data_IF_808886693608
#
_entry.id   IF_808886693608
#
_cell.length_a   1.000
_cell.length_b   1.000
_cell.length_c   1.000
_cell.angle_alpha   90.00
_cell.angle_beta   90.00
_cell.angle_gamma   90.00
#
_symmetry.space_group_name_H-M   'P 1'
#
loop_
_entity.id
_entity.type
_entity.pdbx_description
1 polymer ?
#
# COMPACT_ATOMS: atom_id res chain seq x y z
N UNK A 1 41.02 18.47 -10.95
CA UNK A 1 39.91 17.64 -9.76
C UNK A 1 38.58 18.55 -9.62
N UNK A 2 37.82 19.47 -10.45
CA UNK A 2 36.90 19.86 -9.98
C UNK A 2 35.55 18.83 -10.25
N UNK A 3 35.75 18.18 -11.43
CA UNK A 3 34.58 17.63 -12.34
C UNK A 3 34.49 16.41 -11.12
N UNK A 4 34.85 16.29 -10.51
CA UNK A 4 34.74 14.58 -9.59
C UNK A 4 33.45 14.63 -9.04
N UNK A 5 33.71 15.80 -8.06
CA UNK A 5 32.41 16.23 -6.72
C UNK A 5 30.61 16.26 -7.43
N UNK A 6 31.04 16.81 -8.79
CA UNK A 6 29.44 16.57 -9.52
C UNK A 6 29.22 15.71 -10.39
N UNK A 7 29.58 14.60 -10.38
CA UNK A 7 29.55 13.10 -10.64
C UNK A 7 29.53 12.44 -9.20
N UNK A 8 29.77 12.80 -8.47
CA UNK A 8 29.34 12.24 -7.02
C UNK A 8 28.17 12.60 -6.96
N UNK A 9 27.96 13.88 -6.82
CA UNK A 9 26.65 14.45 -6.65
C UNK A 9 25.31 13.79 -7.09
N UNK A 10 25.42 13.63 -8.96
CA UNK A 10 24.87 12.83 -9.45
C UNK A 10 24.42 11.34 -8.89
N UNK A 11 25.57 11.06 -8.72
CA UNK A 11 25.28 9.19 -8.23
C UNK A 11 24.13 9.70 -6.91
N UNK A 12 24.28 9.78 -5.97
CA UNK A 12 23.49 10.11 -5.14
C UNK A 12 22.26 10.59 -5.12
N UNK A 13 21.92 11.28 -5.53
CA UNK A 13 20.44 11.89 -6.62
C UNK A 13 19.79 10.86 -6.77
N UNK A 14 20.43 9.96 -7.29
CA UNK A 14 19.44 8.99 -8.69
C UNK A 14 19.02 7.62 -7.40
N UNK A 15 19.89 7.56 -5.97
CA UNK A 15 19.46 6.49 -5.66
C UNK A 15 18.37 7.26 -4.22
N UNK A 16 18.07 8.53 -3.86
CA UNK A 16 17.01 8.94 -3.18
C UNK A 16 15.75 9.17 -4.39
N UNK A 17 15.56 9.42 -5.12
CA UNK A 17 14.58 9.87 -5.72
C UNK A 17 13.75 8.25 -6.60
N UNK A 18 14.48 7.50 -7.05
CA UNK A 18 14.11 6.09 -6.71
C UNK A 18 13.25 4.92 -5.67
N UNK A 19 13.52 5.55 -4.48
CA UNK A 19 13.10 4.87 -3.58
C UNK A 19 11.36 5.37 -3.08
N UNK A 20 11.50 6.90 -3.26
CA UNK A 20 10.15 7.26 -3.24
C UNK A 20 8.83 7.22 -4.28
N UNK A 21 9.33 6.99 -5.19
CA UNK A 21 8.25 6.46 -6.55
C UNK A 21 7.84 4.99 -6.21
N UNK A 22 8.25 3.99 -6.33
CA UNK A 22 7.79 2.76 -5.33
C UNK A 22 6.64 2.83 -4.44
N UNK A 23 6.36 3.43 -3.96
CA UNK A 23 5.20 3.67 -3.38
C UNK A 23 4.15 4.38 -3.59
N UNK A 24 4.53 5.37 -4.03
CA UNK A 24 3.06 6.79 -4.65
C UNK A 24 2.81 5.76 -5.35
N UNK A 25 1.14 5.94 -5.28
CA UNK A 25 0.12 5.49 -6.22
C UNK A 25 -0.95 5.48 -5.32
N UNK A 26 -1.72 4.60 -6.48
CA UNK A 26 -3.35 4.00 -6.07
C UNK A 26 -3.14 2.60 -6.13
N UNK A 27 -3.69 1.56 -5.02
CA UNK A 27 -3.56 0.24 -4.71
C UNK A 27 -4.78 -0.13 -4.59
N UNK A 28 -5.02 -1.53 -4.79
CA UNK A 28 -6.52 -2.32 -5.26
C UNK A 28 -6.21 -3.37 -4.97
N UNK A 29 -6.91 -4.13 -3.90
CA UNK A 29 -7.17 -5.25 -3.47
C UNK A 29 -8.88 -5.57 -3.57
N UNK A 30 -8.82 -6.66 -4.36
CA UNK A 30 -10.17 -7.04 -4.41
C UNK A 30 -10.51 -8.50 -3.86
N UNK A 31 -11.29 -8.51 -2.95
CA UNK A 31 -11.50 -10.09 -2.66
C UNK A 31 -13.36 -10.76 -2.47
N UNK A 32 -13.22 -11.58 -2.44
CA UNK A 32 -15.01 -12.38 -2.39
C UNK A 32 -14.77 -13.99 -1.76
N UNK A 33 -15.76 -14.49 -1.22
CA UNK A 33 -15.88 -14.75 -0.18
C UNK A 33 -17.26 -15.46 -0.04
N UNK A 34 -17.71 -16.69 -0.81
CA UNK A 34 -18.75 -17.42 -0.47
C UNK A 34 -19.77 -17.12 0.66
N UNK A 35 -20.46 -16.98 1.58
CA UNK A 35 -21.16 -17.13 2.41
C UNK A 35 -22.17 -18.41 2.87
N UNK A 36 -22.89 -18.38 3.49
CA UNK A 36 -24.08 -19.37 3.69
C UNK A 36 -25.03 -19.48 2.98
N UNK A 37 -25.00 -20.38 2.01
CA UNK A 37 -26.17 -20.44 0.75
C UNK A 37 -25.65 -20.10 -1.20
N UNK A 38 -25.97 -19.06 -1.40
CA UNK A 38 -25.40 -18.45 -2.31
C UNK A 38 -25.47 -17.36 -2.65
N UNK A 39 -25.30 -16.98 -1.15
CA UNK A 39 -24.55 -15.25 -0.93
C UNK A 39 -23.06 -15.06 -1.23
N UNK A 40 -22.71 -13.88 -2.04
CA UNK A 40 -21.09 -13.58 -1.89
C UNK A 40 -20.65 -12.60 -1.15
N UNK A 41 -20.39 -12.18 -0.54
CA UNK A 41 -19.30 -11.49 0.25
C UNK A 41 -18.59 -10.99 -0.64
N UNK A 42 -18.26 -9.80 -0.65
CA UNK A 42 -17.41 -9.09 -1.70
C UNK A 42 -16.60 -7.69 -0.52
N UNK A 43 -15.38 -7.55 -1.13
CA UNK A 43 -14.58 -6.30 -0.50
C UNK A 43 -13.69 -5.78 -1.53
N UNK A 44 -13.54 -4.84 -1.58
CA UNK A 44 -12.53 -4.10 -1.51
C UNK A 44 -11.54 -2.93 -0.54
N UNK A 45 -10.19 -2.99 -1.11
CA UNK A 45 -9.61 -2.26 -0.08
C UNK A 45 -8.92 -1.84 -1.13
N UNK A 46 -8.46 0.01 -0.84
CA UNK A 46 -8.35 0.85 -1.41
C UNK A 46 -7.26 1.67 -0.68
N UNK A 47 -5.62 1.51 -1.22
CA UNK A 47 -4.66 2.98 -0.42
C UNK A 47 -4.41 3.80 -2.04
N UNK A 48 -4.85 5.10 -1.38
CA UNK A 48 -4.03 5.99 -2.05
C UNK A 48 -2.93 6.38 -1.47
N UNK A 49 -1.61 6.53 -2.10
CA UNK A 49 -0.46 7.19 -1.42
C UNK A 49 0.57 8.05 -1.97
N UNK A 50 0.18 9.24 -1.46
CA UNK A 50 1.25 10.33 -2.55
C UNK A 50 2.02 10.73 -1.33
N UNK A 51 3.17 11.71 -1.31
CA UNK A 51 4.17 12.43 -0.70
C UNK A 51 3.24 13.47 0.36
N UNK A 52 2.00 13.85 0.05
CA UNK A 52 1.09 14.37 0.95
C UNK A 52 -0.15 13.71 1.38
N UNK A 53 -0.54 12.92 1.11
CA UNK A 53 -1.56 12.01 1.17
C UNK A 53 -1.45 10.84 1.53
N UNK A 54 -2.29 10.16 2.80
CA UNK A 54 -2.61 8.68 2.50
C UNK A 54 -3.88 8.59 3.15
N UNK A 55 -4.32 7.51 1.95
CA UNK A 55 -6.16 7.41 2.43
C UNK A 55 -5.81 6.34 2.34
N UNK A 56 -6.58 5.23 3.47
CA UNK A 56 -7.17 3.91 3.22
C UNK A 56 -8.52 3.77 3.14
N UNK A 57 -9.07 3.09 2.32
CA UNK A 57 -10.59 2.67 2.02
C UNK A 57 -10.86 1.26 2.29
N UNK A 58 -11.98 1.29 2.70
CA UNK A 58 -12.55 -0.11 2.83
C UNK A 58 -13.91 -0.25 2.10
N UNK A 59 -14.21 -0.70 1.36
CA UNK A 59 -15.83 -1.00 0.65
C UNK A 59 -16.53 -2.28 0.29
N UNK A 60 -17.83 -2.32 0.75
CA UNK A 60 -18.62 -3.64 0.33
C UNK A 60 -18.65 -4.43 1.65
N UNK A 61 -18.57 -5.61 1.73
CA UNK A 61 -19.40 -6.38 2.53
C UNK A 61 -19.37 -5.69 4.11
N UNK A 62 -20.23 -5.41 4.74
CA UNK A 62 -20.50 -5.06 5.75
C UNK A 62 -19.77 -3.27 6.72
N UNK A 63 -19.28 -3.21 6.09
CA UNK A 63 -18.96 -1.38 5.99
C UNK A 63 -18.28 -0.85 4.59
N UNK A 64 -18.30 0.34 4.22
CA UNK A 64 -17.93 1.15 3.60
C UNK A 64 -17.17 2.48 4.49
N UNK A 65 -16.10 2.48 4.56
CA UNK A 65 -15.03 3.68 5.41
C UNK A 65 -13.55 3.60 4.71
N UNK A 66 -13.71 5.40 4.83
CA UNK A 66 -12.11 5.83 4.82
C UNK A 66 -11.65 5.83 5.60
N UNK A 67 -10.23 6.38 5.75
CA UNK A 67 -9.55 7.13 6.96
C UNK A 67 -8.41 7.52 5.83
N UNK A 68 -7.92 8.34 7.00
CA UNK A 68 -6.83 9.67 6.67
C UNK A 68 -5.42 8.73 7.58
N UNK A 69 -4.59 7.98 6.79
CA UNK A 69 -3.72 6.93 7.20
C UNK A 69 -2.31 7.69 7.42
N UNK A 70 -1.01 7.27 7.97
CA UNK A 70 0.13 7.23 7.78
C UNK A 70 0.98 5.72 7.88
N UNK A 71 2.15 5.89 7.06
CA UNK A 71 2.95 5.05 6.61
C UNK A 71 4.17 4.94 7.15
N UNK A 72 5.08 4.00 7.53
CA UNK A 72 6.07 3.61 7.60
C UNK A 72 6.57 2.75 6.72
N UNK A 73 7.53 3.08 6.67
CA UNK A 73 9.18 1.83 5.75
C UNK A 73 9.83 1.17 6.32
N UNK A 74 9.99 -0.11 6.71
CA UNK A 74 11.04 -0.39 7.65
C UNK A 74 11.31 -2.03 6.51
N UNK A 75 12.60 -2.25 6.46
CA UNK A 75 12.90 -3.56 5.43
C UNK A 75 12.14 -3.46 4.41
N UNK A 76 11.71 -3.07 3.77
CA UNK A 76 11.01 -2.73 1.98
C UNK A 76 9.55 -3.21 2.52
N UNK A 77 9.31 -2.81 3.83
CA UNK A 77 7.55 -3.38 4.36
C UNK A 77 7.12 -1.94 4.54
N UNK A 78 5.92 -1.69 4.00
CA UNK A 78 5.30 -0.49 4.23
C UNK A 78 3.94 -1.19 5.17
N UNK A 79 4.17 -0.18 6.37
CA UNK A 79 3.33 -0.72 7.29
C UNK A 79 2.06 0.50 7.54
N UNK A 80 0.73 0.15 7.38
CA UNK A 80 -0.62 1.55 7.16
C UNK A 80 -0.99 1.31 8.83
N UNK A 81 -0.63 2.50 9.39
CA UNK A 81 -1.75 2.93 10.23
C UNK A 81 -2.71 3.85 10.38
N UNK A 82 -3.66 3.91 10.89
CA UNK A 82 -4.59 4.79 11.20
C UNK A 82 -4.13 5.95 11.79
N UNK A 83 -4.47 7.57 10.77
CA UNK A 83 -3.78 8.41 11.17
C UNK A 83 -4.05 9.44 13.07
N UNK A 84 -5.29 9.03 13.27
CA UNK A 84 -5.76 9.01 14.44
C UNK A 84 -5.48 8.54 15.75
N UNK A 85 -6.15 7.25 15.20
CA UNK A 85 -6.09 6.13 16.46
C UNK A 85 -4.34 5.13 16.36
N UNK A 86 -3.56 5.28 15.79
CA UNK A 86 -2.79 4.87 15.32
C UNK A 86 -3.11 3.25 15.44
N UNK A 87 -4.09 2.80 15.10
CA UNK A 87 -4.18 1.64 14.82
C UNK A 87 -3.76 1.18 13.78
N UNK A 88 -3.32 -0.24 13.58
CA UNK A 88 -2.12 -1.06 12.46
C UNK A 88 -3.69 -1.15 11.43
N UNK A 89 -3.28 -0.66 10.42
CA UNK A 89 -4.69 -1.46 9.18
C UNK A 89 -3.88 -2.76 8.56
N UNK A 90 -2.40 -2.77 8.37
CA UNK A 90 -1.91 -3.83 8.14
C UNK A 90 -0.54 -3.44 7.48
N UNK A 91 -0.09 -3.96 6.54
CA UNK A 91 1.74 -4.36 5.73
C UNK A 91 1.46 -4.74 4.36
N UNK A 92 2.02 -3.68 3.35
CA UNK A 92 2.38 -4.29 2.22
C UNK A 92 4.16 -4.61 2.17
N UNK A 93 3.72 -5.91 1.18
CA UNK A 93 5.10 -6.19 1.07
C UNK A 93 5.01 -6.31 -0.47
N UNK A 94 6.40 -5.87 -1.21
CA UNK A 94 6.82 -5.54 -2.44
C UNK A 94 7.45 -6.80 -2.65
N UNK A 95 7.36 -7.88 -3.65
CA UNK A 95 7.76 -8.97 -4.27
C UNK A 95 7.68 -9.43 -5.45
N UNK A 96 8.83 -9.27 -6.23
CA UNK A 96 8.78 -9.96 -7.43
C UNK A 96 8.01 -8.94 -8.28
N UNK A 97 8.35 -7.35 -8.31
CA UNK A 97 7.36 -6.21 -9.30
C UNK A 97 5.85 -6.20 -8.72
N UNK A 98 5.81 -7.43 -7.86
CA UNK A 98 4.22 -6.91 -6.90
C UNK A 98 4.23 -6.85 -5.83
N UNK A 99 2.83 -5.85 -5.10
CA UNK A 99 2.48 -5.63 -4.08
C UNK A 99 1.63 -6.60 -2.97
N UNK A 100 1.84 -6.86 -2.28
CA UNK A 100 0.72 -7.70 -1.25
C UNK A 100 0.49 -7.41 -0.28
N UNK A 101 -0.81 -7.02 0.05
CA UNK A 101 -1.38 -6.28 1.24
C UNK A 101 -1.78 -7.20 2.61
N UNK A 102 -1.15 -7.36 3.37
CA UNK A 102 -1.48 -8.35 4.79
C UNK A 102 -2.34 -7.24 5.49
N UNK A 103 -3.39 -7.50 5.81
CA UNK A 103 -4.47 -6.92 6.70
C UNK A 103 -5.83 -7.75 7.48
N UNK A 104 -6.54 -7.17 8.08
CA UNK A 104 -7.78 -8.03 8.88
C UNK A 104 -8.51 -7.71 7.79
N UNK A 105 -8.50 -6.85 6.84
CA UNK A 105 -9.63 -6.13 5.91
C UNK A 105 -9.45 -7.37 4.79
N UNK A 106 -8.46 -8.24 4.71
CA UNK A 106 -8.04 -8.85 3.61
C UNK A 106 -9.01 -10.26 3.42
N UNK A 107 -10.16 -10.24 2.92
CA UNK A 107 -11.01 -11.89 3.06
C UNK A 107 -10.25 -12.85 3.08
N UNK A 108 -9.58 -12.98 1.94
CA UNK A 108 -8.66 -14.34 1.77
C UNK A 108 -7.24 -13.87 1.93
N UNK A 109 -6.24 -14.42 2.41
CA UNK A 109 -4.98 -13.61 2.62
C UNK A 109 -4.11 -14.83 2.18
N UNK A 110 -4.92 -15.64 0.94
CA UNK A 110 -4.12 -16.57 -0.08
C UNK A 110 -4.28 -15.56 -1.50
N UNK A 111 -5.27 -14.52 -1.44
CA UNK A 111 -5.52 -13.83 -2.74
C UNK A 111 -4.91 -12.69 -2.57
N UNK A 112 -4.30 -12.48 -1.52
CA UNK A 112 -3.79 -10.95 -1.12
C UNK A 112 -3.12 -10.01 -2.06
N UNK A 113 -3.22 -10.11 -3.19
CA UNK A 113 -2.40 -9.28 -4.08
C UNK A 113 -2.96 -7.66 -4.05
N UNK A 114 -2.02 -6.47 -4.43
CA UNK A 114 -2.66 -5.48 -4.10
C UNK A 114 -2.47 -4.58 -5.38
N UNK A 115 -3.04 -4.53 -6.32
CA UNK A 115 -2.84 -4.26 -7.58
C UNK A 115 -2.13 -2.55 -7.80
N UNK A 116 -1.60 -1.91 -8.51
CA UNK A 116 -1.46 -0.33 -8.57
C UNK A 116 -1.59 -0.23 -9.61
N UNK A 117 -2.42 0.96 -9.78
CA UNK A 117 -2.86 1.50 -10.58
C UNK A 117 -1.84 1.94 -11.59
N UNK A 118 -1.58 1.73 -13.28
CA UNK A 118 -0.47 2.22 -14.18
C UNK A 118 -0.73 3.81 -14.31
#
# INVERSE_FOLDING_TARGET
>A
MKYSILFLILLFANHTFANTDIWNGTYHYYGSEKLLGDNVATREVILTLTSENCVFSIFGFQMDKTYSCKVEEKNNVLYIFDANSHEKFGKIIFRKGNYYLYSHYVIDGRKNFFFKDK
#
